data_IF_434848328700
#
_entry.id   IF_434848328700
#
_cell.length_a   1.000
_cell.length_b   1.000
_cell.length_c   1.000
_cell.angle_alpha   90.00
_cell.angle_beta   90.00
_cell.angle_gamma   90.00
#
_symmetry.space_group_name_H-M   'P 1'
#
loop_
_entity.id
_entity.type
_entity.pdbx_description
1 polymer ?
#
# COMPACT_ATOMS: atom_id res chain seq x y z
N UNK A 1 -2.90 -6.12 -19.64
CA UNK A 1 -2.08 -6.88 -18.35
C UNK A 1 -0.73 -5.60 -17.77
N UNK A 2 -1.16 -5.08 -17.29
CA UNK A 2 0.26 -4.15 -16.44
C UNK A 2 1.19 -5.15 -16.29
N UNK A 3 2.33 -4.33 -16.50
CA UNK A 3 3.45 -4.67 -16.40
C UNK A 3 3.89 -5.15 -14.74
N UNK A 4 3.97 -6.01 -14.06
CA UNK A 4 4.03 -6.47 -12.78
C UNK A 4 5.61 -5.73 -12.51
N UNK A 5 5.35 -4.42 -11.94
CA UNK A 5 6.48 -3.67 -11.11
C UNK A 5 7.38 -4.70 -10.64
N UNK A 6 8.48 -5.80 -10.28
CA UNK A 6 8.80 -6.32 -9.50
C UNK A 6 9.18 -5.78 -8.17
N UNK A 7 8.79 -5.63 -7.08
CA UNK A 7 9.40 -4.44 -6.03
C UNK A 7 8.58 -3.29 -5.51
N UNK A 8 7.40 -3.33 -5.86
CA UNK A 8 6.27 -2.53 -6.07
C UNK A 8 4.94 -2.82 -5.90
N UNK A 9 4.27 -2.21 -4.87
CA UNK A 9 3.54 -2.42 -4.47
C UNK A 9 2.22 -1.11 -4.92
N UNK A 10 1.30 -1.60 -5.77
CA UNK A 10 -0.03 -0.43 -6.17
C UNK A 10 -1.10 -0.66 -5.24
N UNK A 11 -1.10 0.62 -4.89
CA UNK A 11 -2.43 1.01 -4.16
C UNK A 11 -3.20 2.16 -4.88
N UNK A 12 -4.81 1.35 -5.24
CA UNK A 12 -5.40 2.44 -5.56
C UNK A 12 -6.79 2.53 -5.26
N UNK A 13 -7.48 3.85 -5.34
CA UNK A 13 -8.49 4.00 -4.66
C UNK A 13 -10.19 3.29 -5.45
N UNK A 14 -10.45 2.25 -4.48
CA UNK A 14 -11.51 1.51 -5.26
C UNK A 14 -12.75 2.25 -5.48
N UNK A 15 -13.08 3.45 -5.42
CA UNK A 15 -14.07 4.37 -6.06
C UNK A 15 -13.81 4.90 -7.13
N UNK A 16 -12.45 5.19 -7.44
CA UNK A 16 -11.89 5.73 -8.77
C UNK A 16 -11.08 4.87 -9.45
N UNK A 17 -11.61 3.93 -9.86
CA UNK A 17 -10.82 2.77 -10.58
C UNK A 17 -9.88 3.39 -12.02
N UNK A 18 -10.07 4.49 -12.57
CA UNK A 18 -8.98 5.09 -13.11
C UNK A 18 -8.41 6.18 -12.97
N UNK A 19 -8.88 6.38 -11.43
CA UNK A 19 -7.45 7.46 -10.51
C UNK A 19 -6.19 7.22 -10.81
N UNK A 20 -5.35 7.35 -10.39
CA UNK A 20 -3.52 7.57 -9.91
C UNK A 20 -3.48 6.60 -9.17
N UNK A 21 -2.72 5.69 -9.11
CA UNK A 21 -2.04 4.17 -8.50
C UNK A 21 -0.99 4.62 -7.87
N UNK A 22 -1.25 4.77 -6.68
CA UNK A 22 0.23 4.75 -5.80
C UNK A 22 1.38 3.71 -5.36
N UNK A 23 2.45 3.90 -5.64
CA UNK A 23 3.35 2.88 -5.33
C UNK A 23 4.23 3.08 -4.32
N UNK A 24 4.43 1.82 -3.73
CA UNK A 24 5.26 1.51 -2.35
C UNK A 24 6.37 0.73 -2.83
N UNK A 25 7.79 1.09 -1.96
CA UNK A 25 8.25 -0.48 -1.65
C UNK A 25 8.19 -1.23 -1.57
N UNK A 26 7.96 -2.62 -1.68
CA UNK A 26 7.46 -3.92 -0.99
C UNK A 26 8.32 -3.74 0.16
N UNK A 27 9.43 -3.41 0.37
CA UNK A 27 10.02 -3.39 1.52
C UNK A 27 9.35 -2.34 2.92
N UNK A 28 9.41 -1.03 2.27
CA UNK A 28 8.26 0.12 2.99
C UNK A 28 6.62 -0.60 3.05
N UNK A 29 6.08 -1.45 2.36
CA UNK A 29 4.95 -1.80 2.51
C UNK A 29 4.62 -2.80 3.44
N UNK A 30 5.83 -3.79 3.90
CA UNK A 30 6.28 -4.87 4.46
C UNK A 30 6.28 -4.17 6.14
N UNK A 31 7.23 -3.12 6.00
CA UNK A 31 7.20 -2.69 7.66
C UNK A 31 6.18 -1.92 7.55
N UNK A 32 5.18 -1.14 7.07
CA UNK A 32 3.80 -0.67 7.56
C UNK A 32 3.04 -2.28 7.82
N UNK A 33 2.86 -2.75 7.41
CA UNK A 33 1.66 -4.17 7.78
C UNK A 33 2.54 -4.74 9.21
N UNK A 34 3.82 -4.68 9.22
CA UNK A 34 4.32 -5.23 10.83
C UNK A 34 4.09 -4.11 12.28
N UNK A 35 3.77 -2.74 11.25
CA UNK A 35 3.65 -2.18 12.45
C UNK A 35 2.08 -2.08 12.62
N UNK A 36 1.26 -2.07 11.46
CA UNK A 36 -0.39 -2.41 12.09
C UNK A 36 -0.59 -3.28 12.70
N UNK A 37 0.04 -4.57 12.65
CA UNK A 37 0.10 -5.97 13.58
C UNK A 37 0.63 -5.52 14.88
N UNK A 38 1.93 -5.22 15.10
CA UNK A 38 2.03 -4.38 16.03
C UNK A 38 1.00 -3.71 16.93
N UNK A 39 0.09 -3.06 16.51
CA UNK A 39 -0.22 -1.63 16.87
C UNK A 39 -0.19 -0.73 17.01
N UNK A 40 1.23 -0.10 16.24
CA UNK A 40 2.06 0.88 16.48
C UNK A 40 0.92 2.35 15.61
N UNK A 41 0.55 2.38 15.60
CA UNK A 41 -0.58 3.01 15.00
C UNK A 41 -1.22 3.51 15.90
N UNK A 42 -1.97 4.81 15.81
CA UNK A 42 -2.91 4.86 16.67
C UNK A 42 -4.44 4.58 16.28
N UNK A 43 -5.39 4.23 16.79
CA UNK A 43 -7.34 4.50 16.28
C UNK A 43 -7.22 5.86 16.07
N UNK A 44 -8.26 5.82 14.94
CA UNK A 44 -8.38 7.71 14.87
C UNK A 44 -9.41 7.51 15.46
N UNK A 45 -10.05 8.55 16.24
CA UNK A 45 -11.03 8.91 17.45
C UNK A 45 -12.31 9.16 16.04
#
# INVERSE_FOLDING_TARGET
>A
MAPGFPGLVPVRDSKNPDGPVLQFPSTAWQSFITGVRAGDFPTPH
#
